data_IF_877514959772
#
_entry.id   IF_877514959772
#
_cell.length_a   1.000
_cell.length_b   1.000
_cell.length_c   1.000
_cell.angle_alpha   90.00
_cell.angle_beta   90.00
_cell.angle_gamma   90.00
#
_symmetry.space_group_name_H-M   'P 1'
#
loop_
_entity.id
_entity.type
_entity.pdbx_description
1 polymer ?
#
# COMPACT_ATOMS: atom_id res chain seq x y z
N UNK A 1 -16.98 -11.73 -8.97
CA UNK A 1 -17.74 -11.03 -8.11
C UNK A 1 -16.45 -10.14 -7.57
N UNK A 2 -16.43 -8.76 -7.44
CA UNK A 2 -15.63 -8.71 -6.45
C UNK A 2 -16.32 -8.71 -4.91
N UNK A 3 -15.08 -8.04 -3.88
CA UNK A 3 -14.85 -8.30 -2.89
C UNK A 3 -15.56 -6.88 -1.87
N UNK A 4 -16.27 -7.17 -1.08
CA UNK A 4 -17.03 -6.22 -0.31
C UNK A 4 -16.56 -5.48 1.14
N UNK A 5 -15.67 -6.31 1.05
CA UNK A 5 -15.02 -5.59 2.47
C UNK A 5 -13.66 -6.36 2.87
N UNK A 6 -12.39 -5.76 3.91
CA UNK A 6 -11.35 -6.30 3.72
C UNK A 6 -11.19 -7.56 4.27
N UNK A 7 -12.33 -8.07 4.80
CA UNK A 7 -12.31 -9.14 5.78
C UNK A 7 -12.61 -10.31 4.83
N UNK A 8 -13.37 -9.68 3.81
CA UNK A 8 -13.65 -10.71 2.90
C UNK A 8 -12.65 -11.32 1.61
N UNK A 9 -11.75 -10.05 1.59
CA UNK A 9 -10.67 -9.88 0.69
C UNK A 9 -9.43 -11.19 1.46
N UNK A 10 -9.50 -11.14 2.57
CA UNK A 10 -8.23 -11.29 3.30
C UNK A 10 -9.13 -12.87 3.52
N UNK A 11 -10.09 -13.01 3.44
CA UNK A 11 -10.34 -14.98 3.81
C UNK A 11 -10.60 -15.09 2.33
N UNK A 12 -10.57 -14.68 1.36
CA UNK A 12 -9.84 -15.12 -0.31
C UNK A 12 -8.48 -15.83 -0.54
N UNK A 13 -7.86 -15.36 0.21
CA UNK A 13 -5.97 -15.86 -0.02
C UNK A 13 -5.53 -17.23 0.72
N UNK A 14 -4.47 -17.21 0.11
CA UNK A 14 -4.12 -18.75 0.97
C UNK A 14 -3.32 -18.48 2.14
N UNK A 15 -2.53 -19.12 2.78
CA UNK A 15 -1.95 -18.81 4.09
C UNK A 15 -0.96 -17.95 3.89
N UNK A 16 -0.46 -18.04 3.30
CA UNK A 16 0.93 -17.43 2.78
C UNK A 16 0.75 -15.89 2.50
N UNK A 17 -0.30 -16.10 1.58
CA UNK A 17 -0.54 -14.60 1.39
C UNK A 17 -1.36 -13.92 2.62
N UNK A 18 -2.55 -14.31 3.19
CA UNK A 18 -2.83 -13.86 4.42
C UNK A 18 -1.79 -13.40 5.57
N UNK A 19 -0.90 -13.99 5.56
CA UNK A 19 0.28 -14.13 6.58
C UNK A 19 0.80 -12.32 6.13
N UNK A 20 1.01 -11.99 5.07
CA UNK A 20 1.67 -11.26 4.66
C UNK A 20 0.54 -10.09 4.46
N UNK A 21 -0.12 -10.16 3.91
CA UNK A 21 -1.39 -9.43 4.07
C UNK A 21 -1.60 -8.66 4.62
N UNK A 22 -2.00 -9.45 5.77
CA UNK A 22 -2.33 -9.01 7.33
C UNK A 22 -1.34 -8.25 7.91
N UNK A 23 -0.46 -8.56 7.58
CA UNK A 23 0.88 -7.67 8.54
C UNK A 23 0.98 -6.46 8.20
N UNK A 24 0.80 -6.43 6.64
CA UNK A 24 0.68 -5.02 6.26
C UNK A 24 -0.26 -4.31 6.65
N UNK A 25 -1.37 -4.98 6.53
CA UNK A 25 -3.13 -4.19 7.01
C UNK A 25 -2.82 -3.69 8.56
N UNK A 26 -2.36 -4.14 9.22
CA UNK A 26 -1.77 -4.34 11.09
C UNK A 26 -0.83 -3.17 10.86
N UNK A 27 0.64 -2.98 10.35
CA UNK A 27 1.36 -2.10 9.98
C UNK A 27 0.63 -0.71 9.55
N UNK A 28 -0.27 -0.17 8.41
CA UNK A 28 -1.23 0.46 8.17
C UNK A 28 -2.31 1.19 9.22
N UNK A 29 -2.73 0.78 9.86
CA UNK A 29 -3.64 0.62 10.76
C UNK A 29 -3.38 1.22 11.90
N UNK A 30 -2.06 0.97 12.47
CA UNK A 30 -1.37 0.89 13.43
C UNK A 30 -0.35 2.31 13.33
N UNK A 31 -0.34 2.38 11.97
CA UNK A 31 0.92 3.68 12.12
C UNK A 31 0.34 4.88 11.09
N UNK A 32 -1.03 4.29 10.58
CA UNK A 32 -1.74 5.47 9.76
C UNK A 32 -3.35 5.21 10.56
N UNK A 33 -3.62 5.60 11.90
CA UNK A 33 -4.69 4.72 11.91
C UNK A 33 -5.95 5.95 11.68
N UNK A 34 -5.44 7.28 11.19
CA UNK A 34 -6.31 8.37 10.30
C UNK A 34 -6.80 8.06 9.25
N UNK A 35 -5.91 7.05 8.22
CA UNK A 35 -6.40 7.22 6.85
C UNK A 35 -7.45 6.22 6.93
N UNK A 36 -8.34 6.40 5.87
CA UNK A 36 -10.11 5.35 5.91
C UNK A 36 -9.07 4.23 4.81
N UNK A 37 -9.39 3.19 5.33
CA UNK A 37 -9.10 2.09 4.72
C UNK A 37 -11.26 0.98 5.02
N UNK A 38 -10.76 0.87 3.17
CA UNK A 38 -11.84 0.36 2.46
C UNK A 38 -11.43 -0.31 1.31
N UNK A 39 -11.96 -1.49 0.80
CA UNK A 39 -11.70 -2.30 -0.62
C UNK A 39 -12.16 -0.99 -1.28
N UNK A 40 -10.99 -0.66 -2.98
CA UNK A 40 -11.13 -0.36 -3.85
C UNK A 40 -10.43 -1.13 -4.64
N UNK A 41 -11.21 -1.32 -5.92
CA UNK A 41 -10.68 -2.04 -7.25
C UNK A 41 -10.00 -3.43 -6.89
N UNK A 42 -11.12 -3.81 -5.80
CA UNK A 42 -10.78 -5.31 -5.31
C UNK A 42 -9.87 -5.88 -4.08
N UNK A 43 -9.34 -4.37 -3.44
CA UNK A 43 -8.33 -4.17 -2.68
C UNK A 43 -7.99 -3.80 -1.76
N UNK A 44 -7.48 -3.69 -0.70
CA UNK A 44 -7.67 -3.14 0.48
C UNK A 44 -6.46 -1.61 0.50
N UNK A 45 -7.13 -1.04 0.36
CA UNK A 45 -6.82 0.94 0.11
C UNK A 45 -7.02 1.35 1.34
N UNK A 46 -6.16 2.28 1.74
CA UNK A 46 -5.93 3.62 2.64
C UNK A 46 -6.40 4.80 1.63
N UNK A 47 -6.97 5.66 1.82
CA UNK A 47 -7.20 6.72 1.59
C UNK A 47 -6.70 7.81 2.41
N UNK A 48 -6.03 8.90 1.48
CA UNK A 48 -5.21 9.89 2.97
C UNK A 48 -6.28 10.91 2.70
N UNK A 49 -7.05 11.01 1.58
CA UNK A 49 -8.26 12.50 1.71
C UNK A 49 -9.50 11.25 1.65
N UNK A 50 -10.46 12.14 0.64
CA UNK A 50 -12.07 11.31 1.09
C UNK A 50 -12.06 10.93 -0.66
N UNK A 51 -11.24 11.13 -1.11
CA UNK A 51 -11.23 10.40 -2.33
C UNK A 51 -10.05 9.69 -3.42
N UNK A 52 -10.23 9.32 -4.24
CA UNK A 52 -8.78 8.51 -4.49
C UNK A 52 -7.81 9.49 -5.15
N UNK A 53 -8.01 10.51 -5.47
CA UNK A 53 -7.52 11.53 -6.28
C UNK A 53 -6.67 12.44 -5.22
N UNK A 54 -7.31 12.57 -4.08
CA UNK A 54 -6.22 13.55 -2.80
C UNK A 54 -5.07 12.10 -2.61
N UNK A 55 -5.01 11.21 -3.05
CA UNK A 55 -3.92 9.78 -3.03
C UNK A 55 -4.32 9.04 -2.00
N UNK A 56 -3.77 7.81 -1.79
CA UNK A 56 -3.75 6.21 -1.59
C UNK A 56 -2.69 5.60 -1.47
N UNK A 57 -2.87 4.66 -0.75
CA UNK A 57 -1.79 3.68 -0.59
C UNK A 57 -2.95 2.24 -0.48
N UNK A 58 -2.76 1.33 -1.35
CA UNK A 58 -3.18 -0.25 -1.48
C UNK A 58 -2.36 -1.54 -1.42
N UNK A 59 -3.02 -2.17 -1.19
CA UNK A 59 -1.94 -3.59 -1.21
C UNK A 59 -3.17 -4.57 -1.97
N UNK A 60 -2.09 -5.12 -3.01
CA UNK A 60 -2.60 -7.26 -3.06
C UNK A 60 -1.56 -7.58 -3.33
N UNK A 61 -2.17 -9.12 -2.90
CA UNK A 61 -1.67 -10.19 -3.36
C UNK A 61 -1.65 -11.04 -4.61
N UNK A 62 -0.18 -11.29 -5.00
CA UNK A 62 -0.08 -12.42 -6.03
C UNK A 62 0.38 -13.62 -6.02
N UNK A 63 0.57 -14.48 -6.79
CA UNK A 63 0.79 -15.88 -6.42
C UNK A 63 2.27 -15.34 -5.65
N UNK A 64 3.09 -15.19 -6.07
CA UNK A 64 4.75 -14.84 -5.88
C UNK A 64 5.01 -13.97 -5.02
N UNK A 65 4.15 -13.02 -4.96
CA UNK A 65 4.89 -11.68 -4.47
C UNK A 65 3.40 -11.04 -4.16
N UNK A 66 3.47 -10.05 -3.48
CA UNK A 66 2.29 -8.99 -3.42
C UNK A 66 2.59 -7.30 -3.64
N UNK A 67 1.77 -6.93 -3.98
CA UNK A 67 1.86 -5.22 -5.13
C UNK A 67 1.33 -4.44 -3.73
N UNK A 68 2.29 -3.21 -3.65
CA UNK A 68 1.91 -2.03 -2.72
C UNK A 68 1.69 -0.69 -3.49
N UNK A 69 0.75 -0.58 -3.86
CA UNK A 69 0.13 0.33 -4.63
C UNK A 69 0.23 1.78 -4.23
N UNK A 70 0.82 3.49 -5.02
CA UNK A 70 1.02 4.63 -4.55
C UNK A 70 0.25 5.29 -5.46
N UNK A 71 -0.96 6.05 -5.32
CA UNK A 71 -1.16 7.22 -6.26
C UNK A 71 -0.22 8.36 -6.82
N UNK A 72 0.43 8.44 -6.43
CA UNK A 72 1.68 9.16 -7.06
C UNK A 72 2.58 8.26 -7.82
N UNK A 73 2.99 8.29 -8.91
CA UNK A 73 3.88 7.70 -9.78
C UNK A 73 5.03 8.18 -10.02
N UNK A 74 5.66 9.39 -9.68
CA UNK A 74 7.03 9.91 -9.79
C UNK A 74 7.28 9.74 -8.33
N UNK A 75 6.43 9.76 -7.40
CA UNK A 75 7.07 8.94 -5.60
C UNK A 75 7.73 7.57 -5.90
N UNK A 76 6.29 6.74 -6.55
CA UNK A 76 6.91 5.42 -6.80
C UNK A 76 8.12 4.93 -7.55
N UNK A 77 8.36 5.71 -8.99
CA UNK A 77 9.31 5.94 -9.89
C UNK A 77 11.08 6.07 -8.65
N UNK A 78 10.60 7.18 -8.10
CA UNK A 78 12.11 7.64 -6.82
C UNK A 78 11.98 6.42 -6.48
N UNK A 79 11.63 5.35 -5.23
CA UNK A 79 11.38 4.67 -4.64
C UNK A 79 11.79 3.54 -5.23
N UNK A 80 11.27 3.31 -6.30
CA UNK A 80 12.14 2.05 -7.20
C UNK A 80 13.48 2.08 -7.36
N UNK A 81 14.13 2.84 -7.92
CA UNK A 81 14.99 3.58 -7.90
C UNK A 81 16.36 2.75 -6.30
N UNK A 82 16.00 2.64 -5.79
CA UNK A 82 16.39 2.34 -3.98
C UNK A 82 15.60 0.68 -3.94
N UNK A 83 15.22 0.25 -4.82
CA UNK A 83 14.96 -1.00 -4.97
C UNK A 83 15.31 -1.94 -5.98
N UNK A 84 16.21 -2.13 -6.43
CA UNK A 84 16.25 -2.93 -7.93
C UNK A 84 15.98 -4.53 -7.64
N UNK A 85 15.78 -4.87 -6.54
CA UNK A 85 15.03 -6.20 -6.68
C UNK A 85 13.76 -6.22 -6.72
N UNK A 86 13.36 -5.55 -6.93
CA UNK A 86 11.89 -5.32 -6.47
C UNK A 86 11.40 -5.09 -8.19
N UNK A 87 10.42 -5.66 -8.72
CA UNK A 87 9.65 -4.94 -10.05
C UNK A 87 8.42 -4.13 -9.89
N UNK A 88 8.84 -3.10 -10.86
CA UNK A 88 7.77 -1.84 -10.76
C UNK A 88 6.95 -2.28 -11.94
N UNK A 89 5.40 -1.77 -11.71
CA UNK A 89 4.20 -1.39 -12.23
C UNK A 89 4.26 -0.24 -12.57
N UNK A 90 3.14 0.40 -13.35
CA UNK A 90 2.85 1.65 -13.27
C UNK A 90 2.73 2.69 -11.89
N UNK A 91 1.64 1.97 -10.88
CA UNK A 91 1.42 2.76 -9.92
C UNK A 91 1.94 1.23 -8.39
N UNK A 92 2.57 0.75 -8.83
CA UNK A 92 2.79 -0.69 -7.97
C UNK A 92 4.05 -1.40 -7.79
N UNK A 93 4.55 -1.35 -6.71
CA UNK A 93 6.04 -2.37 -6.54
C UNK A 93 5.75 -3.43 -6.24
N UNK A 94 6.46 -4.56 -6.90
CA UNK A 94 5.89 -5.79 -6.47
C UNK A 94 6.83 -6.26 -5.35
N UNK A 95 6.54 -7.26 -4.25
CA UNK A 95 7.78 -7.17 -3.31
C UNK A 95 7.46 -8.91 -2.81
N UNK A 96 8.60 -9.47 -3.37
CA UNK A 96 8.37 -11.21 -3.31
C UNK A 96 7.48 -11.87 -1.40
N UNK A 97 7.01 -12.56 -1.76
CA UNK A 97 7.49 -12.96 0.00
C UNK A 97 8.28 -13.27 0.50
N UNK A 98 8.38 -13.18 1.69
CA UNK A 98 10.00 -13.21 2.46
C UNK A 98 10.66 -12.18 2.31
N UNK A 99 10.99 -11.18 1.03
CA UNK A 99 12.01 -9.95 1.30
C UNK A 99 11.45 -9.02 2.22
N UNK A 100 11.82 -9.52 3.39
CA UNK A 100 11.83 -8.38 4.56
C UNK A 100 12.48 -6.83 4.13
N UNK A 101 13.94 -7.22 3.89
CA UNK A 101 14.39 -5.45 3.39
C UNK A 101 14.01 -5.14 2.60
N UNK A 102 13.47 -5.41 1.50
CA UNK A 102 12.47 -4.55 0.59
C UNK A 102 10.78 -3.89 1.52
N UNK A 103 10.38 -5.21 1.77
CA UNK A 103 9.23 -4.43 2.72
C UNK A 103 9.45 -3.16 3.52
N UNK A 104 10.17 -3.72 4.85
CA UNK A 104 10.58 -2.62 5.38
C UNK A 104 10.97 -1.21 5.02
N UNK A 105 11.75 -1.32 3.45
CA UNK A 105 12.00 0.17 3.35
C UNK A 105 10.92 0.49 2.34
N UNK A 106 9.90 0.08 1.98
CA UNK A 106 8.50 0.30 1.54
C UNK A 106 7.66 1.11 2.80
N UNK A 107 7.64 0.25 3.40
CA UNK A 107 6.83 0.63 4.76
C UNK A 107 7.31 2.05 5.12
N UNK A 108 8.79 1.92 5.47
CA UNK A 108 9.49 3.43 5.81
C UNK A 108 9.17 4.81 4.83
N UNK A 109 9.23 4.26 3.95
CA UNK A 109 8.49 5.52 2.68
C UNK A 109 7.20 5.48 2.73
N UNK A 110 6.37 4.73 3.23
CA UNK A 110 4.95 5.72 3.02
C UNK A 110 4.61 7.09 4.06
N UNK A 111 5.08 6.70 5.07
CA UNK A 111 5.79 8.04 6.30
C UNK A 111 5.74 8.86 5.19
N UNK A 112 7.29 9.02 4.16
CA UNK A 112 7.02 10.15 3.68
C UNK A 112 6.60 10.51 2.36
N UNK A 113 5.81 9.40 2.30
CA UNK A 113 4.64 9.92 0.95
C UNK A 113 3.44 10.41 1.73
N UNK A 114 3.34 10.45 2.55
CA UNK A 114 1.83 10.37 3.40
C UNK A 114 2.10 12.18 4.21
N UNK A 115 3.47 12.08 4.63
CA UNK A 115 3.73 13.57 4.75
C UNK A 115 3.91 14.80 3.80
N UNK A 116 3.97 14.34 2.28
CA UNK A 116 3.71 15.22 0.91
C UNK A 116 2.45 15.34 1.39
N UNK A 117 1.24 15.18 1.29
CA UNK A 117 -0.19 15.20 1.45
C UNK A 117 -0.76 16.20 2.47
N UNK A 118 0.15 15.60 3.88
CA UNK A 118 -0.43 16.38 5.06
C UNK A 118 0.23 17.88 5.01
N UNK A 119 1.65 17.78 4.65
CA UNK A 119 2.08 19.20 4.42
C UNK A 119 1.85 19.83 3.92
N UNK A 120 0.57 19.81 2.49
CA UNK A 120 0.47 20.79 1.54
C UNK A 120 -0.96 20.88 1.94
N UNK A 121 -1.50 19.84 3.22
CA UNK A 121 -3.32 20.27 3.77
C UNK A 121 -2.67 21.30 4.91
N UNK A 122 -1.69 20.98 5.51
CA UNK A 122 -1.22 22.11 6.63
C UNK A 122 -1.01 23.57 6.05
N UNK A 123 -0.53 23.74 4.71
CA UNK A 123 -0.06 25.01 4.21
C UNK A 123 -1.09 25.63 3.66
N UNK A 124 -2.74 24.61 3.34
CA UNK A 124 -4.21 25.27 2.81
C UNK A 124 -4.31 25.98 3.79
N UNK A 125 -4.49 25.49 5.40
CA UNK A 125 -5.02 26.71 6.50
C UNK A 125 -4.44 27.37 6.84
#
# INVERSE_FOLDING_TARGET
MGVASVSEYVASLNEEQQRHICAFIEFMNTEFPQLTNKISFSMPMWLVGKKMNEGYVAVSAAKNHFSIHFSDEEFLNRLAVSLPACKKGKRCINIKYGDKPSLHAVEASISDFLKIYRSEGSSSL
#
